data_IF_540203825819
#
_entry.id   IF_540203825819
#
_cell.length_a   1.000
_cell.length_b   1.000
_cell.length_c   1.000
_cell.angle_alpha   90.00
_cell.angle_beta   90.00
_cell.angle_gamma   90.00
#
_symmetry.space_group_name_H-M   'P 1'
#
loop_
_entity.id
_entity.type
_entity.pdbx_description
1 polymer ?
#
# COMPACT_ATOMS: atom_id res chain seq x y z
N UNK A 1 -36.54 -1.23 -30.74
CA UNK A 1 -36.20 -2.25 -29.82
C UNK A 1 -35.14 -1.49 -28.79
N UNK A 2 -36.21 -1.09 -27.77
CA UNK A 2 -35.52 -0.09 -26.56
C UNK A 2 -37.11 -0.62 -25.50
N UNK A 3 -36.80 -1.94 -25.23
CA UNK A 3 -37.78 -2.30 -23.76
C UNK A 3 -36.92 -3.47 -22.99
N UNK A 4 -35.64 -3.61 -23.13
CA UNK A 4 -34.44 -4.78 -22.40
C UNK A 4 -34.00 -4.49 -21.30
N UNK A 5 -34.08 -2.95 -20.99
CA UNK A 5 -33.68 -2.58 -19.64
C UNK A 5 -34.52 -1.63 -18.37
N UNK A 6 -35.78 -1.44 -18.65
CA UNK A 6 -36.09 -1.17 -17.26
C UNK A 6 -36.59 -2.52 -15.84
N UNK A 7 -36.06 -3.05 -16.32
CA UNK A 7 -36.55 -4.20 -14.91
C UNK A 7 -35.37 -4.37 -13.79
N UNK A 8 -34.25 -3.57 -13.99
CA UNK A 8 -32.83 -4.67 -13.02
C UNK A 8 -32.52 -3.69 -12.02
N UNK A 9 -33.44 -2.61 -11.73
CA UNK A 9 -33.35 -1.37 -10.55
C UNK A 9 -32.94 -1.91 -9.12
N UNK A 10 -33.96 -3.28 -8.69
CA UNK A 10 -34.42 -3.63 -7.65
C UNK A 10 -32.85 -4.65 -6.99
N UNK A 11 -31.80 -4.59 -8.11
CA UNK A 11 -30.37 -5.50 -7.36
C UNK A 11 -28.96 -5.43 -7.30
N UNK A 12 -29.05 -3.36 -7.68
CA UNK A 12 -28.15 -2.76 -7.49
C UNK A 12 -28.30 -1.96 -5.75
N UNK A 13 -29.52 -2.32 -5.53
CA UNK A 13 -29.90 -1.45 -4.28
C UNK A 13 -30.06 -2.18 -3.04
N UNK A 14 -29.92 -3.54 -3.50
CA UNK A 14 -29.60 -4.34 -2.49
C UNK A 14 -28.02 -4.60 -1.63
N UNK A 15 -27.16 -4.07 -2.47
CA UNK A 15 -25.53 -4.01 -2.01
C UNK A 15 -25.18 -1.91 -1.84
N UNK A 16 -26.03 -1.30 -1.44
CA UNK A 16 -26.36 -0.27 -0.86
C UNK A 16 -26.11 -0.11 0.29
N UNK A 17 -26.82 -1.38 1.17
CA UNK A 17 -26.84 -1.16 2.42
C UNK A 17 -25.77 -1.89 3.41
N UNK A 18 -24.95 -1.25 3.51
CA UNK A 18 -23.58 -0.89 4.17
C UNK A 18 -23.93 -0.30 5.01
N UNK A 19 -25.19 1.04 5.81
CA UNK A 19 -25.43 2.02 6.13
C UNK A 19 -26.39 1.45 7.37
N UNK A 20 -26.28 0.88 8.03
CA UNK A 20 -26.51 0.35 9.41
C UNK A 20 -26.72 -0.93 10.07
N UNK A 21 -25.30 -1.78 10.41
CA UNK A 21 -25.52 -2.73 10.99
C UNK A 21 -25.71 -2.60 12.67
N UNK A 22 -26.86 -2.50 12.92
CA UNK A 22 -27.24 -2.57 14.99
C UNK A 22 -27.03 -3.95 15.08
N UNK A 23 -26.43 -3.92 16.24
CA UNK A 23 -25.73 -4.96 17.36
C UNK A 23 -26.72 -6.23 16.85
N UNK A 24 -27.30 -6.84 16.10
CA UNK A 24 -27.28 -7.99 15.98
C UNK A 24 -26.79 -8.63 14.56
N UNK A 25 -25.96 -9.73 14.80
CA UNK A 25 -24.91 -9.90 13.85
C UNK A 25 -25.77 -10.76 12.55
N UNK A 26 -25.85 -10.27 11.64
CA UNK A 26 -26.75 -10.56 10.39
C UNK A 26 -25.70 -11.30 9.83
N UNK A 27 -26.82 -12.88 9.40
CA UNK A 27 -26.10 -13.94 8.97
C UNK A 27 -25.44 -13.37 7.37
N UNK A 28 -24.01 -13.46 7.28
CA UNK A 28 -23.50 -12.84 5.68
C UNK A 28 -24.90 -13.39 4.60
N UNK A 29 -24.98 -12.28 3.92
CA UNK A 29 -25.56 -12.82 2.41
C UNK A 29 -24.57 -13.18 1.40
N UNK A 30 -24.69 -14.54 0.49
CA UNK A 30 -24.32 -14.62 -0.60
C UNK A 30 -24.51 -14.33 -1.79
N UNK A 31 -23.82 -13.50 -2.38
CA UNK A 31 -24.31 -13.08 -4.14
C UNK A 31 -24.85 -14.39 -4.92
N UNK A 32 -25.88 -14.25 -5.78
CA UNK A 32 -25.72 -15.75 -6.00
C UNK A 32 -25.46 -15.87 -7.25
N UNK A 33 -24.24 -15.46 -7.84
CA UNK A 33 -23.03 -15.60 -8.53
C UNK A 33 -21.75 -16.21 -7.84
N UNK A 34 -22.19 -16.72 -6.71
CA UNK A 34 -20.76 -17.05 -5.77
C UNK A 34 -21.41 -18.36 -4.92
N UNK A 35 -20.12 -19.18 -5.21
CA UNK A 35 -20.62 -19.95 -3.69
C UNK A 35 -19.27 -19.31 -2.76
N UNK A 36 -19.73 -19.63 -1.29
CA UNK A 36 -18.62 -19.01 0.09
C UNK A 36 -17.26 -19.07 -0.15
N UNK A 37 -16.38 -19.84 -1.12
CA UNK A 37 -15.31 -19.68 -1.16
C UNK A 37 -14.61 -18.67 -1.86
N UNK A 38 -15.93 -18.83 -3.01
CA UNK A 38 -15.42 -17.83 -4.13
C UNK A 38 -15.54 -16.17 -3.30
N UNK A 39 -16.76 -15.84 -2.58
CA UNK A 39 -16.92 -15.26 -2.18
C UNK A 39 -16.10 -14.68 -0.97
N UNK A 40 -15.44 -15.39 -0.39
CA UNK A 40 -14.22 -14.85 0.73
C UNK A 40 -13.03 -14.82 -0.11
N UNK A 41 -12.32 -15.29 -1.20
CA UNK A 41 -11.57 -15.07 -1.93
C UNK A 41 -11.42 -14.04 -2.36
N UNK A 42 -12.59 -13.51 -3.56
CA UNK A 42 -12.99 -12.12 -4.04
C UNK A 42 -12.88 -11.15 -2.74
N UNK A 43 -13.65 -10.70 -1.63
CA UNK A 43 -13.31 -10.07 -0.73
C UNK A 43 -11.86 -10.07 0.00
N UNK A 44 -11.02 -11.31 -0.17
CA UNK A 44 -9.90 -11.09 0.64
C UNK A 44 -8.69 -10.26 -0.21
N UNK A 45 -8.99 -10.45 -2.00
CA UNK A 45 -8.70 -9.48 -3.64
C UNK A 45 -8.61 -8.12 -3.18
N UNK A 46 -10.04 -7.62 -3.07
CA UNK A 46 -9.86 -6.14 -2.40
C UNK A 46 -9.60 -6.32 -1.12
N UNK A 47 -9.19 -7.09 0.09
CA UNK A 47 -9.05 -6.43 1.37
C UNK A 47 -7.51 -6.44 0.52
N UNK A 48 -6.65 -6.99 0.11
CA UNK A 48 -5.26 -7.22 -0.37
C UNK A 48 -5.06 -5.86 -1.24
N UNK A 49 -5.84 -5.03 -2.29
CA UNK A 49 -6.19 -4.13 -2.80
C UNK A 49 -6.27 -2.31 -2.04
N UNK A 50 -7.15 -2.75 -0.87
CA UNK A 50 -6.97 -1.85 -0.24
C UNK A 50 -5.80 -1.77 1.12
N UNK A 51 -4.97 -2.45 1.14
CA UNK A 51 -4.18 -2.36 2.47
C UNK A 51 -3.11 -1.80 1.07
N UNK A 52 -2.80 -2.45 -0.25
CA UNK A 52 -1.55 -1.48 -0.67
C UNK A 52 -2.07 -0.45 -1.10
N UNK A 53 -3.12 0.03 -1.15
CA UNK A 53 -3.70 1.31 -2.21
C UNK A 53 -3.49 2.60 -0.42
N UNK A 54 -3.85 1.66 0.59
CA UNK A 54 -3.60 2.56 1.65
C UNK A 54 -2.40 2.79 2.04
N UNK A 55 -1.43 1.65 2.50
CA UNK A 55 -0.08 2.07 2.17
C UNK A 55 0.24 2.71 1.12
N UNK A 56 0.58 2.72 0.14
CA UNK A 56 0.95 4.03 -1.16
C UNK A 56 0.35 5.24 -0.50
N UNK A 57 -0.77 5.64 -0.16
CA UNK A 57 -1.12 6.86 -0.01
C UNK A 57 -0.77 7.35 1.49
N UNK A 58 -0.54 6.93 2.27
CA UNK A 58 0.07 6.93 3.52
C UNK A 58 1.81 7.13 3.05
N UNK A 59 2.62 6.09 2.02
CA UNK A 59 4.15 6.50 2.08
C UNK A 59 3.98 8.06 1.19
N UNK A 60 2.84 8.05 0.15
CA UNK A 60 2.84 9.84 -0.07
C UNK A 60 2.87 10.77 0.62
N UNK A 61 1.59 10.83 1.39
CA UNK A 61 1.39 11.69 2.68
C UNK A 61 2.93 12.25 3.17
N UNK A 62 3.49 10.80 3.78
CA UNK A 62 4.66 10.85 4.62
C UNK A 62 5.99 11.73 4.05
N UNK A 63 5.92 11.42 2.80
CA UNK A 63 7.09 11.78 2.15
C UNK A 63 6.92 12.64 1.68
N UNK A 64 6.09 13.89 1.28
CA UNK A 64 5.83 15.50 1.61
C UNK A 64 5.48 15.56 2.26
N UNK A 65 6.09 15.51 3.48
CA UNK A 65 5.78 16.19 4.78
C UNK A 65 7.21 16.74 5.00
N UNK A 66 7.22 17.89 5.92
CA UNK A 66 8.97 18.57 6.19
C UNK A 66 8.85 19.37 5.38
N UNK A 67 10.66 19.75 4.61
CA UNK A 67 10.79 20.88 4.28
C UNK A 67 11.01 22.15 4.51
N UNK A 68 12.24 22.97 4.02
CA UNK A 68 12.14 24.35 4.40
C UNK A 68 11.11 25.33 4.36
N UNK A 69 9.71 25.16 3.72
CA UNK A 69 8.73 26.54 4.08
C UNK A 69 8.24 26.00 5.93
N UNK A 70 8.53 24.54 6.73
CA UNK A 70 8.27 24.11 8.19
C UNK A 70 8.80 25.21 8.77
N UNK A 71 7.83 26.16 9.49
CA UNK A 71 8.31 26.84 10.75
C UNK A 71 9.73 26.16 11.51
N UNK A 72 10.74 26.70 12.58
CA UNK A 72 11.22 26.34 13.27
C UNK A 72 10.73 25.52 14.43
N UNK A 73 9.61 26.39 14.79
CA UNK A 73 9.63 25.58 15.91
C UNK A 73 8.40 24.39 15.83
N UNK A 74 7.59 24.38 14.85
CA UNK A 74 6.84 23.25 14.30
C UNK A 74 8.12 22.31 13.78
N UNK A 75 9.22 22.09 13.55
CA UNK A 75 10.15 20.76 12.82
C UNK A 75 9.62 19.45 13.74
N UNK A 76 10.11 19.63 14.70
CA UNK A 76 9.68 18.66 15.34
C UNK A 76 8.75 18.07 15.53
N UNK A 77 7.36 19.05 15.48
CA UNK A 77 6.16 17.95 15.72
C UNK A 77 5.89 17.34 14.06
N UNK A 78 6.17 18.07 12.99
CA UNK A 78 6.39 17.65 11.73
C UNK A 78 7.27 16.24 11.36
N UNK A 79 8.36 15.90 11.97
CA UNK A 79 8.96 15.04 12.03
C UNK A 79 8.78 13.26 12.19
N UNK A 80 8.13 14.05 13.87
CA UNK A 80 7.28 13.24 14.50
C UNK A 80 5.84 12.49 14.10
N UNK A 81 5.06 13.09 13.24
CA UNK A 81 3.91 12.96 12.32
C UNK A 81 4.30 11.88 11.40
N UNK A 82 5.68 12.60 10.66
CA UNK A 82 6.02 11.58 9.36
C UNK A 82 6.56 10.78 9.96
N UNK A 83 7.49 9.81 11.14
CA UNK A 83 7.42 8.72 11.33
C UNK A 83 6.23 7.78 11.86
N UNK A 84 5.44 8.69 13.03
CA UNK A 84 4.00 7.97 12.99
C UNK A 84 3.40 7.30 12.01
N UNK A 85 3.40 8.11 10.51
CA UNK A 85 2.48 7.70 9.29
C UNK A 85 3.17 6.73 8.58
N UNK A 86 4.91 7.37 8.77
CA UNK A 86 6.05 5.89 8.15
C UNK A 86 5.45 4.39 8.78
N UNK A 87 5.02 4.77 9.96
CA UNK A 87 5.24 3.69 11.22
C UNK A 87 3.58 3.33 10.55
N UNK A 88 3.07 3.82 10.54
CA UNK A 88 1.07 3.02 10.38
C UNK A 88 1.62 2.22 8.57
N UNK A 89 2.40 3.08 7.76
CA UNK A 89 2.24 2.70 6.19
C UNK A 89 2.77 0.85 6.17
N UNK A 90 4.14 1.10 7.19
CA UNK A 90 4.94 -0.52 7.67
C UNK A 90 3.95 -2.01 7.94
N UNK A 91 3.18 -0.75 8.88
CA UNK A 91 2.02 -1.84 8.99
C UNK A 91 1.26 -2.26 8.63
N UNK A 92 0.61 -1.20 7.43
CA UNK A 92 -0.22 -1.82 6.28
C UNK A 92 0.39 -3.06 5.07
N UNK A 93 1.85 -2.73 5.02
CA UNK A 93 2.55 -3.70 4.84
C UNK A 93 2.45 -5.22 5.39
N UNK A 94 2.29 -5.03 6.29
CA UNK A 94 2.13 -6.49 7.38
C UNK A 94 0.95 -7.02 7.13
N UNK A 95 -0.06 -6.37 6.88
CA UNK A 95 -1.36 -6.41 7.00
C UNK A 95 -1.20 -7.00 5.59
N UNK A 96 -1.19 -6.48 4.40
CA UNK A 96 -1.32 -6.88 2.71
C UNK A 96 -0.93 -8.12 3.01
N UNK A 97 0.61 -8.46 3.25
CA UNK A 97 1.23 -9.77 3.28
C UNK A 97 0.65 -11.13 4.40
N UNK A 98 0.06 -10.52 5.38
CA UNK A 98 -0.64 -11.47 6.11
C UNK A 98 -1.80 -12.26 5.16
N UNK A 99 -2.67 -11.61 4.02
CA UNK A 99 -3.76 -11.37 3.55
C UNK A 99 -3.48 -12.22 2.30
N UNK A 100 -2.30 -12.22 1.56
CA UNK A 100 -1.38 -13.12 0.74
C UNK A 100 -1.13 -14.50 1.41
N UNK A 101 -1.30 -14.62 2.79
CA UNK A 101 -1.00 -16.06 3.16
C UNK A 101 -2.77 -16.33 3.35
N UNK A 102 -3.75 -15.91 3.31
CA UNK A 102 -4.86 -15.84 4.27
C UNK A 102 -5.25 -16.67 2.31
N UNK A 103 -5.40 -15.97 1.11
CA UNK A 103 -5.48 -16.00 0.21
C UNK A 103 -4.59 -17.60 -0.35
N UNK A 104 -3.16 -17.81 -0.12
CA UNK A 104 -2.62 -18.60 -0.14
C UNK A 104 -2.96 -19.63 0.53
N UNK A 105 -3.61 -20.05 1.61
CA UNK A 105 -4.71 -20.93 2.57
C UNK A 105 -5.38 -21.65 1.88
N UNK A 106 -6.07 -20.45 0.97
CA UNK A 106 -7.53 -20.70 0.55
C UNK A 106 -7.09 -21.10 -1.01
N UNK A 107 -6.31 -21.37 -1.33
CA UNK A 107 -5.25 -21.72 -2.71
C UNK A 107 -5.72 -20.80 -3.55
N UNK A 108 -6.01 -19.63 -3.46
CA UNK A 108 -6.25 -18.76 -4.10
C UNK A 108 -4.75 -17.91 -4.94
N UNK A 109 -5.18 -17.28 -5.96
CA UNK A 109 -3.40 -16.66 -6.56
C UNK A 109 -3.33 -15.35 -5.62
N UNK A 110 -1.89 -15.29 -5.38
CA UNK A 110 -1.96 -13.67 -4.36
C UNK A 110 -2.15 -12.53 -5.36
N UNK A 111 -2.52 -11.95 -4.45
CA UNK A 111 -2.75 -10.09 -5.40
C UNK A 111 -1.86 -9.16 -4.70
N UNK A 112 -0.99 -8.83 -5.40
CA UNK A 112 0.06 -7.46 -5.56
C UNK A 112 -1.29 -6.18 -5.99
N UNK A 113 -2.15 -6.57 -6.60
CA UNK A 113 -2.55 -4.79 -7.57
C UNK A 113 -3.57 -3.92 -6.58
N UNK A 114 -3.45 -3.24 -6.83
CA UNK A 114 -4.13 -2.02 -6.27
C UNK A 114 -5.08 -1.27 -7.31
N UNK A 115 -6.17 -0.75 -5.87
CA UNK A 115 -6.91 0.27 -7.20
C UNK A 115 -6.24 1.67 -7.10
N UNK A 116 -6.14 2.46 -8.61
CA UNK A 116 -5.51 3.53 -9.21
C UNK A 116 -6.75 4.56 -9.85
N UNK A 117 -8.26 4.04 -9.61
CA UNK A 117 -9.38 5.22 -9.74
C UNK A 117 -9.88 5.39 -9.19
N UNK A 118 -10.60 6.10 -8.98
CA UNK A 118 -11.77 6.16 -8.63
C UNK A 118 -12.94 5.21 -8.89
N UNK A 119 -13.50 4.22 -8.18
CA UNK A 119 -14.09 3.25 -8.24
C UNK A 119 -15.48 3.14 -7.66
N UNK A 120 -16.61 3.16 -8.45
CA UNK A 120 -17.85 3.06 -7.32
C UNK A 120 -18.17 1.86 -6.51
N UNK A 121 -17.44 1.38 -6.14
CA UNK A 121 -17.44 0.27 -5.45
C UNK A 121 -17.63 0.59 -3.70
N UNK A 122 -18.35 0.22 -3.03
CA UNK A 122 -19.15 0.30 -1.39
C UNK A 122 -17.53 -0.10 -0.51
N UNK A 123 -16.52 -1.32 -0.90
CA UNK A 123 -15.85 -2.01 -0.01
C UNK A 123 -14.20 -1.07 -0.19
N UNK A 124 -14.25 -0.35 -1.10
CA UNK A 124 -12.77 0.89 -1.05
C UNK A 124 -13.21 1.95 -0.04
N UNK A 125 -12.20 2.39 0.94
CA UNK A 125 -12.54 3.68 1.84
C UNK A 125 -12.91 4.99 1.11
N UNK A 126 -12.11 4.88 0.57
CA UNK A 126 -12.18 6.61 -0.81
C UNK A 126 -11.17 6.38 -2.16
N UNK A 127 -11.71 7.17 -3.13
CA UNK A 127 -10.36 6.79 -4.47
C UNK A 127 -9.59 7.16 -4.16
N UNK A 128 -8.72 6.31 -4.93
CA UNK A 128 -7.33 6.25 -4.71
C UNK A 128 -6.54 7.57 -5.47
N UNK A 129 -6.12 8.56 -4.34
CA UNK A 129 -5.34 9.44 -4.93
C UNK A 129 -4.39 9.83 -4.03
N UNK A 130 -3.33 10.10 -4.92
CA UNK A 130 -2.16 10.82 -4.43
C UNK A 130 -1.82 12.33 -3.92
N UNK A 131 -2.00 12.12 -2.53
CA UNK A 131 -2.43 13.85 -2.01
C UNK A 131 -1.15 14.30 -1.05
N UNK A 132 -0.59 15.44 -1.20
CA UNK A 132 0.25 15.91 0.26
C UNK A 132 -0.21 15.57 1.16
N UNK A 133 0.29 15.51 2.63
CA UNK A 133 -0.02 15.17 3.71
C UNK A 133 -0.84 16.87 3.98
N UNK A 134 -2.07 16.98 4.77
CA UNK A 134 -2.79 17.99 5.21
C UNK A 134 -3.75 17.76 5.93
N UNK A 135 -4.44 18.84 6.13
CA UNK A 135 -5.59 18.40 7.69
C UNK A 135 -7.00 17.72 6.46
N UNK A 136 -6.79 17.81 5.26
CA UNK A 136 -8.05 17.24 4.48
C UNK A 136 -7.97 15.67 4.05
N UNK A 137 -6.55 15.08 3.63
CA UNK A 137 -5.91 14.57 3.49
C UNK A 137 -5.98 13.33 4.62
N UNK A 138 -5.69 13.68 5.56
CA UNK A 138 -5.67 13.08 7.33
C UNK A 138 -6.99 12.89 7.59
N UNK A 139 -8.07 13.62 7.26
CA UNK A 139 -9.66 13.18 7.86
C UNK A 139 -9.78 12.11 6.99
N UNK A 140 -9.39 11.86 6.10
CA UNK A 140 -10.43 10.56 5.13
C UNK A 140 -9.40 9.63 6.12
N UNK A 141 -7.84 9.44 5.96
CA UNK A 141 -7.66 8.64 6.83
C UNK A 141 -8.16 8.11 8.20
N UNK A 142 -8.62 9.10 8.65
CA UNK A 142 -9.22 8.99 10.02
C UNK A 142 -10.58 8.34 9.92
N UNK A 143 -11.39 8.91 9.30
CA UNK A 143 -12.77 8.34 8.97
C UNK A 143 -12.34 6.68 8.16
N UNK A 144 -11.75 6.48 7.66
CA UNK A 144 -10.97 5.24 6.58
C UNK A 144 -10.92 4.25 8.06
N UNK A 145 -9.89 4.35 9.01
CA UNK A 145 -9.54 3.95 10.49
C UNK A 145 -10.12 3.44 11.28
N UNK A 146 -11.42 4.45 11.23
CA UNK A 146 -12.43 4.84 12.65
C UNK A 146 -13.33 3.76 13.31
N UNK A 147 -13.58 3.03 13.97
CA UNK A 147 -14.24 2.01 14.69
C UNK A 147 -15.86 2.38 14.29
N UNK A 148 -16.60 1.57 14.00
CA UNK A 148 -18.02 1.87 14.29
C UNK A 148 -18.78 2.46 15.51
N UNK A 149 -18.33 2.86 16.38
CA UNK A 149 -18.53 3.07 17.29
C UNK A 149 -18.30 4.79 17.57
N UNK A 150 -17.09 4.82 16.71
CA UNK A 150 -17.39 6.62 16.92
C UNK A 150 -17.91 7.18 15.99
N UNK A 151 -18.46 8.17 17.18
CA UNK A 151 -19.68 9.38 17.08
C UNK A 151 -19.60 10.64 17.72
N UNK A 152 -20.49 11.61 17.71
CA UNK A 152 -20.57 12.80 17.79
C UNK A 152 -20.11 13.67 17.17
N UNK A 153 -20.62 15.24 17.52
CA UNK A 153 -19.74 16.21 17.03
C UNK A 153 -18.58 16.27 16.21
N UNK A 154 -17.45 15.97 17.17
CA UNK A 154 -16.46 16.11 16.34
C UNK A 154 -16.19 14.85 15.43
N UNK A 155 -16.81 13.96 14.96
CA UNK A 155 -17.22 13.14 14.45
C UNK A 155 -17.19 13.37 13.46
N UNK A 156 -18.52 13.74 13.51
CA UNK A 156 -19.10 14.34 12.36
C UNK A 156 -18.92 15.23 11.57
N UNK A 157 -17.63 16.11 12.13
CA UNK A 157 -16.78 17.50 11.47
C UNK A 157 -15.97 16.59 10.67
N UNK A 158 -15.36 15.95 11.27
CA UNK A 158 -14.02 15.02 10.65
C UNK A 158 -14.45 14.16 9.21
N UNK A 159 -15.54 13.93 9.55
CA UNK A 159 -16.58 13.20 8.45
C UNK A 159 -16.87 14.36 7.00
N UNK A 160 -17.54 15.02 7.87
CA UNK A 160 -17.55 16.15 6.65
C UNK A 160 -16.64 16.74 6.03
N UNK A 161 -15.53 17.21 6.45
CA UNK A 161 -13.69 17.11 6.03
C UNK A 161 -13.35 16.46 4.99
N UNK A 162 -13.82 15.36 5.20
CA UNK A 162 -13.26 13.96 4.18
C UNK A 162 -14.44 13.99 3.56
N UNK A 163 -15.52 13.88 3.29
CA UNK A 163 -16.40 14.21 2.49
C UNK A 163 -15.84 15.26 1.33
N UNK A 164 -15.87 16.15 1.95
CA UNK A 164 -15.45 17.62 1.10
C UNK A 164 -13.82 17.18 0.25
N UNK A 165 -13.03 16.18 0.97
CA UNK A 165 -11.71 16.29 0.64
C UNK A 165 -11.70 15.54 -0.63
N UNK A 166 -12.89 14.06 -0.13
CA UNK A 166 -12.91 13.17 -1.13
C UNK A 166 -13.49 12.73 -2.57
N UNK A 167 -14.54 13.65 -1.94
CA UNK A 167 -15.78 14.38 -2.90
C UNK A 167 -17.10 13.18 -2.94
N UNK A 168 -16.58 11.92 -2.21
CA UNK A 168 -18.12 10.86 -1.84
C UNK A 168 -17.71 10.46 0.02
N UNK A 169 -18.47 9.55 0.56
CA UNK A 169 -18.88 9.52 1.55
C UNK A 169 -17.32 8.31 1.77
N UNK A 170 -16.46 8.47 2.96
CA UNK A 170 -15.70 7.51 3.37
C UNK A 170 -15.74 6.48 4.03
N UNK A 171 -16.10 4.96 3.39
CA UNK A 171 -16.33 3.59 3.85
C UNK A 171 -14.92 3.54 4.84
N UNK A 172 -15.41 2.58 6.13
CA UNK A 172 -14.40 1.93 6.99
C UNK A 172 -14.04 0.63 6.23
N UNK A 173 -12.81 0.34 6.75
CA UNK A 173 -11.79 -0.95 5.93
C UNK A 173 -12.40 -2.04 6.95
N UNK A 174 -12.70 -1.90 8.20
CA UNK A 174 -13.10 -2.87 9.38
C UNK A 174 -14.51 -3.05 8.78
N UNK A 175 -15.35 -2.90 8.28
CA UNK A 175 -16.51 -3.31 7.68
C UNK A 175 -16.15 -4.38 6.74
N UNK A 176 -15.18 -4.52 5.90
CA UNK A 176 -14.82 -5.41 4.61
C UNK A 176 -14.26 -6.88 6.39
N UNK A 177 -13.10 -6.77 7.12
CA UNK A 177 -12.73 -7.85 7.96
C UNK A 177 -14.00 -8.03 8.71
N UNK A 178 -14.63 -7.45 9.21
CA UNK A 178 -15.44 -8.19 9.91
C UNK A 178 -16.61 -9.14 9.11
N UNK A 179 -17.11 -8.52 7.57
CA UNK A 179 -17.71 -9.44 6.71
C UNK A 179 -16.66 -10.71 6.81
N UNK A 180 -15.97 -10.65 6.26
CA UNK A 180 -14.99 -11.98 6.46
C UNK A 180 -14.79 -12.71 7.72
N UNK A 181 -14.67 -11.80 8.62
CA UNK A 181 -14.41 -12.92 9.83
C UNK A 181 -15.55 -13.34 10.18
N UNK A 182 -16.96 -12.76 9.63
CA UNK A 182 -18.86 -13.59 9.98
C UNK A 182 -18.96 -15.03 9.40
N UNK A 183 -18.09 -14.91 8.29
CA UNK A 183 -17.76 -16.28 7.10
C UNK A 183 -17.16 -16.86 7.62
N UNK A 184 -15.70 -17.14 7.95
CA UNK A 184 -14.68 -17.54 8.97
C UNK A 184 -15.53 -17.91 10.25
N UNK A 185 -16.76 -17.45 10.99
CA UNK A 185 -17.17 -17.73 12.04
C UNK A 185 -18.00 -19.65 11.74
N UNK A 186 -18.24 -19.40 10.70
CA UNK A 186 -19.18 -20.64 10.22
C UNK A 186 -18.66 -21.97 9.34
N UNK A 187 -18.86 -22.91 9.99
CA UNK A 187 -18.31 -23.90 8.99
C UNK A 187 -18.88 -24.57 7.74
N UNK A 188 -20.31 -23.80 7.99
CA UNK A 188 -21.46 -24.78 6.77
C UNK A 188 -20.85 -23.17 5.47
N UNK A 189 -20.31 -22.38 5.52
CA UNK A 189 -19.90 -21.37 4.78
C UNK A 189 -18.50 -21.77 4.48
N UNK A 190 -17.80 -21.89 4.99
CA UNK A 190 -16.19 -22.30 4.65
C UNK A 190 -15.59 -23.62 5.37
N UNK A 191 -15.69 -24.67 4.90
CA UNK A 191 -15.24 -26.03 5.53
C UNK A 191 -14.09 -26.29 6.20
N UNK A 192 -13.18 -26.67 6.86
CA UNK A 192 -12.40 -26.36 7.42
C UNK A 192 -11.44 -27.08 6.56
N UNK A 193 -11.42 -28.24 5.53
CA UNK A 193 -10.53 -28.55 4.05
C UNK A 193 -10.56 -27.79 3.40
N UNK A 194 -11.13 -26.15 3.62
CA UNK A 194 -10.87 -25.25 2.50
C UNK A 194 -9.58 -24.70 2.80
N UNK A 195 -8.86 -24.52 4.50
CA UNK A 195 -7.45 -24.20 4.30
C UNK A 195 -6.55 -25.36 4.30
N UNK A 196 -6.20 -25.24 3.28
CA UNK A 196 -4.63 -26.10 2.88
C UNK A 196 -3.45 -26.04 3.63
N UNK A 197 -3.09 -26.58 4.53
CA UNK A 197 -1.78 -26.69 5.55
C UNK A 197 -0.70 -26.46 4.95
N UNK A 198 -0.70 -27.83 3.67
CA UNK A 198 0.54 -27.99 2.67
C UNK A 198 1.02 -26.72 1.94
N UNK A 199 0.37 -25.52 2.10
CA UNK A 199 0.98 -23.89 1.54
C UNK A 199 1.80 -23.54 2.68
N UNK A 200 2.30 -23.77 3.94
CA UNK A 200 2.85 -22.80 4.60
C UNK A 200 3.72 -22.45 4.18
N UNK A 201 4.47 -23.54 3.67
CA UNK A 201 6.10 -23.31 2.72
C UNK A 201 6.21 -21.73 1.84
N UNK A 202 5.44 -21.70 1.27
CA UNK A 202 4.67 -20.64 0.13
C UNK A 202 4.28 -19.28 0.70
N UNK A 203 4.13 -19.77 2.32
CA UNK A 203 3.39 -18.35 3.03
C UNK A 203 4.77 -17.23 3.29
N UNK A 204 4.36 -16.21 3.27
CA UNK A 204 5.19 -15.57 4.25
C UNK A 204 5.15 -16.08 5.44
N UNK A 205 6.43 -15.35 6.81
CA UNK A 205 6.89 -15.77 8.13
C UNK A 205 7.23 -14.36 8.64
N UNK A 206 7.04 -14.38 10.09
CA UNK A 206 6.96 -13.15 10.92
C UNK A 206 8.95 -13.30 10.95
N UNK A 207 9.40 -14.49 10.56
CA UNK A 207 11.00 -14.74 10.82
C UNK A 207 11.75 -13.68 9.95
N UNK A 208 10.97 -14.29 8.72
CA UNK A 208 11.32 -13.29 7.42
C UNK A 208 11.04 -11.81 7.30
N UNK A 209 9.98 -11.71 7.36
CA UNK A 209 9.10 -10.24 7.02
C UNK A 209 9.02 -9.38 8.51
N UNK A 210 9.65 -9.64 9.88
CA UNK A 210 9.62 -9.07 10.82
C UNK A 210 10.69 -8.24 11.39
N UNK A 211 11.47 -8.60 10.51
CA UNK A 211 13.26 -8.24 10.80
C UNK A 211 13.08 -6.73 11.30
N UNK A 212 13.92 -6.95 12.00
CA UNK A 212 13.93 -5.60 13.07
C UNK A 212 13.18 -4.94 13.98
N UNK A 213 11.94 -5.91 13.85
CA UNK A 213 10.79 -5.64 15.05
C UNK A 213 10.85 -6.09 15.88
N UNK A 214 9.67 -5.82 16.89
CA UNK A 214 9.72 -6.52 18.14
C UNK A 214 8.46 -7.24 18.10
N UNK A 215 8.60 -8.44 18.15
CA UNK A 215 7.46 -9.34 17.80
C UNK A 215 6.11 -9.39 19.40
N UNK A 216 4.89 -9.08 18.98
CA UNK A 216 4.13 -8.40 20.04
C UNK A 216 3.97 -7.39 21.66
N UNK A 217 4.80 -6.92 20.85
CA UNK A 217 5.53 -5.87 21.78
C UNK A 217 4.93 -4.32 21.18
N UNK A 218 3.83 -4.51 21.17
CA UNK A 218 2.94 -2.99 20.63
C UNK A 218 3.33 -1.68 21.79
N UNK A 219 3.18 -0.67 21.45
CA UNK A 219 3.59 0.53 22.20
C UNK A 219 4.65 0.71 22.65
N UNK A 220 5.66 0.03 22.22
CA UNK A 220 7.41 0.43 22.64
C UNK A 220 7.94 1.33 21.55
N UNK A 221 8.60 2.49 22.85
CA UNK A 221 9.26 3.87 22.11
C UNK A 221 9.99 3.50 20.82
N UNK A 222 10.30 4.24 19.80
CA UNK A 222 11.17 3.71 18.57
C UNK A 222 12.50 3.87 18.62
N UNK A 223 12.80 4.68 19.64
CA UNK A 223 14.24 5.37 20.14
C UNK A 223 15.09 5.90 19.21
N UNK A 224 14.08 6.43 18.25
CA UNK A 224 14.41 6.99 17.19
C UNK A 224 14.60 8.54 16.85
N UNK A 225 13.01 8.80 17.66
CA UNK A 225 12.17 9.89 17.29
C UNK A 225 11.36 9.90 19.16
N UNK A 226 11.61 10.47 19.92
CA UNK A 226 10.99 10.91 20.91
C UNK A 226 9.31 10.85 20.99
N UNK A 227 8.36 10.12 21.53
CA UNK A 227 7.15 9.66 21.60
C UNK A 227 6.17 9.19 20.13
N UNK A 228 7.66 8.30 19.72
CA UNK A 228 7.35 7.48 18.40
C UNK A 228 7.01 6.06 18.90
N UNK A 229 6.21 4.92 18.45
CA UNK A 229 6.15 3.75 19.07
C UNK A 229 6.52 3.31 17.69
N UNK A 230 7.32 2.09 18.22
CA UNK A 230 7.65 1.31 16.71
C UNK A 230 6.87 0.50 15.97
N UNK A 231 6.65 0.27 14.54
CA UNK A 231 5.66 -0.23 14.10
C UNK A 231 5.57 -1.83 14.86
N UNK A 232 4.69 -2.54 14.78
CA UNK A 232 4.00 -3.78 14.73
C UNK A 232 3.97 -4.00 13.60
N UNK A 233 4.54 -5.18 12.87
CA UNK A 233 4.50 -5.89 11.76
C UNK A 233 3.69 -7.11 12.09
N UNK A 234 2.53 -7.13 11.60
CA UNK A 234 1.36 -8.64 11.79
C UNK A 234 2.03 -9.67 10.65
N UNK A 235 2.55 -10.25 11.05
CA UNK A 235 2.40 -11.37 9.58
C UNK A 235 2.40 -12.58 10.40
N UNK A 236 1.58 -13.41 9.85
CA UNK A 236 0.56 -14.62 10.76
C UNK A 236 0.97 -16.19 9.25
N UNK A 237 1.41 -17.18 9.78
CA UNK A 237 0.90 -18.30 8.70
C UNK A 237 -0.24 -18.94 8.99
N UNK A 238 -1.10 -18.92 8.10
CA UNK A 238 -2.26 -19.21 8.14
C UNK A 238 -2.45 -20.53 7.12
N UNK A 239 -2.99 -21.81 7.84
CA UNK A 239 -3.15 -22.91 7.83
C UNK A 239 -4.45 -24.17 8.73
N UNK A 240 -5.60 -23.15 9.46
CA UNK A 240 -6.32 -23.15 9.54
C UNK A 240 -7.43 -22.21 9.90
N UNK A 241 -8.80 -22.66 9.96
CA UNK A 241 -9.73 -21.46 10.44
C UNK A 241 -9.48 -20.67 11.70
N UNK A 242 -8.66 -21.64 12.54
CA UNK A 242 -8.15 -20.59 13.74
C UNK A 242 -7.53 -19.40 13.80
N UNK A 243 -6.67 -20.07 13.16
CA UNK A 243 -5.02 -19.14 12.55
C UNK A 243 -5.89 -18.02 11.60
N UNK A 244 -6.62 -18.26 10.46
CA UNK A 244 -7.49 -16.94 9.64
C UNK A 244 -7.95 -16.24 10.57
N UNK A 245 -8.94 -16.65 11.56
CA UNK A 245 -9.48 -15.89 12.27
C UNK A 245 -8.59 -14.61 13.20
N UNK A 246 -8.23 -15.78 13.62
CA UNK A 246 -6.65 -14.70 14.86
C UNK A 246 -6.05 -13.83 13.68
N UNK A 247 -5.54 -14.06 12.19
CA UNK A 247 -4.79 -12.83 11.65
C UNK A 247 -5.70 -12.00 11.75
N UNK A 248 -7.35 -12.37 10.66
CA UNK A 248 -8.09 -10.89 11.01
C UNK A 248 -8.07 -10.00 12.50
N UNK A 249 -8.38 -10.68 13.21
CA UNK A 249 -8.70 -10.15 14.75
C UNK A 249 -7.56 -9.30 15.15
N UNK A 250 -6.27 -9.34 14.57
CA UNK A 250 -5.00 -8.98 15.32
C UNK A 250 -4.76 -7.69 13.94
N UNK A 251 -5.41 -7.97 13.11
CA UNK A 251 -5.41 -7.13 11.50
C UNK A 251 -6.02 -5.58 12.48
N UNK A 252 -7.51 -6.22 12.64
CA UNK A 252 -8.68 -5.74 13.35
C UNK A 252 -8.16 -4.43 14.45
N UNK A 253 -7.18 -4.84 15.28
CA UNK A 253 -7.07 -4.57 16.35
C UNK A 253 -6.24 -2.97 16.46
N UNK A 254 -5.13 -3.84 14.81
CA UNK A 254 -4.42 -2.35 14.80
C UNK A 254 -5.20 -0.76 13.87
N UNK A 255 -6.13 -1.22 13.59
CA UNK A 255 -7.34 -0.01 13.30
C UNK A 255 -8.03 0.06 12.76
N UNK A 256 -8.64 -1.44 12.51
CA UNK A 256 -9.94 -1.77 11.04
C UNK A 256 -11.12 -2.61 11.88
N UNK A 257 -11.14 -2.90 13.38
CA UNK A 257 -11.98 -3.72 13.90
C UNK A 257 -13.25 -2.34 14.25
N UNK A 258 -14.55 -3.02 13.82
CA UNK A 258 -15.41 -2.19 14.02
C UNK A 258 -15.89 -1.82 15.33
N UNK A 259 -15.27 -3.08 16.37
CA UNK A 259 -15.16 -2.97 17.82
C UNK A 259 -13.76 -2.75 18.62
N UNK A 260 -12.79 -2.35 17.72
CA UNK A 260 -11.23 -1.41 18.37
C UNK A 260 -11.46 -0.88 19.43
N UNK A 261 -10.88 -0.88 20.27
CA UNK A 261 -10.82 -0.01 21.62
C UNK A 261 -10.49 1.78 21.33
N UNK A 262 -11.70 2.58 21.38
CA UNK A 262 -11.57 3.81 21.21
C UNK A 262 -10.96 4.36 21.84
N UNK A 263 -9.46 3.68 23.16
CA UNK A 263 -8.94 4.18 23.92
C UNK A 263 -7.18 3.67 23.78
N UNK A 264 -7.04 2.73 22.51
CA UNK A 264 -6.14 2.07 22.10
C UNK A 264 -5.35 3.14 21.43
N UNK A 265 -4.27 4.22 22.26
CA UNK A 265 -3.51 4.92 21.58
C UNK A 265 -2.56 4.49 20.38
N UNK A 266 -2.44 3.05 20.11
CA UNK A 266 -1.23 2.85 19.50
C UNK A 266 -2.45 1.80 18.04
N UNK A 267 -3.03 2.16 18.00
CA UNK A 267 -4.07 1.87 16.97
C UNK A 267 -4.47 3.11 15.74
N UNK A 268 -4.15 2.40 14.28
CA UNK A 268 -3.74 3.50 13.13
C UNK A 268 -5.12 4.72 13.59
N UNK A 269 -6.35 4.85 13.84
CA UNK A 269 -7.39 5.90 14.18
C UNK A 269 -6.73 6.73 14.82
N UNK A 270 -6.71 6.09 16.02
CA UNK A 270 -5.88 6.82 17.34
C UNK A 270 -4.72 7.72 16.77
N UNK A 271 -3.98 7.24 16.18
CA UNK A 271 -2.51 7.92 15.60
C UNK A 271 -2.85 8.86 14.27
N UNK A 272 -3.72 8.43 13.85
CA UNK A 272 -4.22 9.50 12.70
C UNK A 272 -5.34 10.51 12.99
N UNK A 273 -6.40 10.34 13.99
CA UNK A 273 -6.87 11.55 14.44
C UNK A 273 -6.03 12.47 16.35
N UNK A 274 -5.15 12.07 16.68
CA UNK A 274 -3.94 12.40 17.32
C UNK A 274 -3.41 13.91 16.40
N UNK A 275 -2.93 13.00 15.57
CA UNK A 275 -2.42 14.44 14.44
C UNK A 275 -3.08 15.36 14.19
N UNK A 276 -4.43 14.58 13.89
CA UNK A 276 -5.31 15.52 13.34
C UNK A 276 -5.77 16.94 14.20
N UNK A 277 -5.70 16.47 15.26
CA UNK A 277 -6.41 17.36 16.59
C UNK A 277 -4.93 18.16 16.42
N UNK A 278 -3.31 17.80 16.88
CA UNK A 278 -2.50 18.60 17.10
C UNK A 278 -2.24 19.86 15.90
N UNK A 279 -2.58 19.07 14.59
CA UNK A 279 -2.35 19.84 13.05
C UNK A 279 -3.47 20.67 13.39
N UNK A 280 -4.81 20.46 13.31
CA UNK A 280 -5.66 21.51 13.47
C UNK A 280 -5.80 22.56 14.47
N UNK A 281 -5.14 22.17 15.55
CA UNK A 281 -4.67 23.34 16.81
C UNK A 281 -3.83 24.60 15.96
N UNK A 282 -2.81 24.22 15.15
CA UNK A 282 -2.12 25.30 14.57
C UNK A 282 -2.43 26.43 13.94
N UNK A 283 -2.33 27.45 14.18
CA UNK A 283 -2.66 28.43 13.01
C UNK A 283 -2.79 28.09 11.36
N UNK A 284 -3.65 28.66 10.85
CA UNK A 284 -4.25 27.98 9.04
C UNK A 284 -3.29 28.43 8.49
N UNK A 285 -2.20 29.36 8.53
CA UNK A 285 -1.25 29.83 7.86
C UNK A 285 -0.03 28.46 8.37
N UNK A 286 0.29 27.98 9.46
CA UNK A 286 1.24 27.15 9.55
C UNK A 286 0.84 25.64 8.92
N UNK A 287 -0.03 25.76 9.18
CA UNK A 287 -1.44 24.31 8.65
C UNK A 287 -0.65 23.61 7.07
N UNK A 288 -0.91 25.06 6.49
CA UNK A 288 -0.41 25.00 4.72
C UNK A 288 0.77 25.10 5.08
N UNK A 289 1.78 24.62 5.40
CA UNK A 289 3.25 24.73 5.70
C UNK A 289 3.90 23.49 5.62
N UNK A 290 2.91 22.60 6.17
CA UNK A 290 3.63 21.33 7.04
C UNK A 290 3.88 20.35 5.62
N UNK A 291 3.71 20.18 4.68
CA UNK A 291 4.17 19.30 3.55
C UNK A 291 5.07 21.00 2.45
N UNK A 292 5.47 20.34 1.40
CA UNK A 292 6.27 20.65 0.64
C UNK A 292 5.13 20.58 -0.48
N UNK A 293 4.69 21.54 -1.46
CA UNK A 293 4.14 21.65 -2.84
C UNK A 293 4.90 20.59 -3.54
N UNK A 294 4.27 19.60 -3.32
CA UNK A 294 4.03 18.36 -4.24
C UNK A 294 2.79 18.13 -4.74
N UNK A 295 2.72 17.78 -6.38
CA UNK A 295 1.40 17.84 -7.09
C UNK A 295 1.18 16.56 -6.99
N UNK A 296 -0.20 16.68 -6.98
CA UNK A 296 -1.28 16.01 -6.56
C UNK A 296 -1.04 14.71 -7.94
N UNK A 297 -1.15 13.52 -7.88
CA UNK A 297 -1.18 12.11 -8.39
C UNK A 297 0.10 12.67 -9.76
N UNK A 298 1.43 12.53 -9.23
CA UNK A 298 2.16 13.01 -10.58
C UNK A 298 2.13 11.96 -11.19
N UNK A 299 2.89 12.09 -12.97
CA UNK A 299 2.61 10.82 -13.43
C UNK A 299 3.95 10.93 -14.34
N UNK A 300 4.72 9.89 -14.93
CA UNK A 300 5.75 10.16 -15.68
C UNK A 300 5.53 9.77 -17.30
N UNK A 301 4.24 9.50 -17.97
CA UNK A 301 3.84 9.25 -18.87
C UNK A 301 2.28 10.00 -18.89
N UNK A 302 1.87 10.66 -19.82
CA UNK A 302 1.03 11.58 -20.39
C UNK A 302 0.19 10.47 -20.93
N UNK A 303 -1.13 9.55 -20.33
CA UNK A 303 -1.55 8.41 -21.06
C UNK A 303 -2.68 8.79 -21.77
N UNK A 304 -3.51 9.83 -21.50
CA UNK A 304 -4.61 10.35 -22.53
C UNK A 304 -4.33 11.67 -22.53
N UNK A 305 -4.88 12.82 -23.28
CA UNK A 305 -5.19 14.19 -22.98
C UNK A 305 -6.37 14.34 -22.61
N UNK A 306 -6.84 15.51 -22.32
CA UNK A 306 -7.37 16.05 -21.19
C UNK A 306 -8.97 16.22 -22.12
N UNK A 307 -9.23 16.13 -23.47
CA UNK A 307 -9.85 16.05 -24.05
C UNK A 307 -10.66 14.94 -24.36
N UNK A 308 -9.64 13.95 -24.56
CA UNK A 308 -9.67 12.26 -24.71
C UNK A 308 -10.73 11.34 -23.46
N UNK A 309 -9.99 12.03 -22.57
CA UNK A 309 -10.97 11.76 -21.16
C UNK A 309 -12.16 12.24 -20.69
N UNK A 310 -11.97 13.90 -21.49
CA UNK A 310 -13.46 14.52 -20.95
C UNK A 310 -14.94 13.34 -22.46
N UNK A 311 -14.08 12.75 -23.94
CA UNK A 311 -14.55 12.75 -24.24
C UNK A 311 -15.38 11.21 -24.09
N UNK A 312 -14.66 10.35 -22.78
CA UNK A 312 -15.05 8.97 -22.39
C UNK A 312 -15.80 9.08 -21.26
N UNK A 313 -16.34 10.23 -20.75
CA UNK A 313 -17.28 10.46 -19.73
C UNK A 313 -16.99 10.22 -18.47
N UNK A 314 -15.48 10.07 -18.04
CA UNK A 314 -14.78 9.34 -17.06
C UNK A 314 -14.49 10.64 -16.17
N UNK A 315 -15.00 10.38 -14.72
CA UNK A 315 -14.23 11.80 -13.80
C UNK A 315 -13.20 12.03 -13.48
N UNK A 316 -12.89 13.09 -14.27
CA UNK A 316 -11.50 14.11 -13.98
C UNK A 316 -10.61 13.15 -12.76
N UNK A 317 -9.74 12.24 -13.57
CA UNK A 317 -8.98 11.67 -12.64
C UNK A 317 -7.36 12.99 -12.87
N UNK A 318 -7.37 13.81 -11.84
CA UNK A 318 -6.46 15.08 -12.30
C UNK A 318 -4.90 14.52 -12.31
N UNK A 319 -4.68 14.40 -12.87
CA UNK A 319 -2.89 13.76 -12.95
C UNK A 319 -2.07 15.11 -13.47
N UNK A 320 -0.77 15.15 -12.58
CA UNK A 320 0.15 15.61 -12.59
C UNK A 320 1.04 15.44 -13.33
N UNK A 321 1.75 15.41 -14.74
CA UNK A 321 2.79 15.23 -15.95
C UNK A 321 3.88 15.80 -15.08
N UNK A 322 5.01 14.74 -14.91
CA UNK A 322 6.23 15.49 -14.85
C UNK A 322 6.72 15.70 -16.05
N UNK A 323 7.12 16.77 -16.68
CA UNK A 323 7.60 17.77 -17.74
C UNK A 323 8.74 17.76 -17.42
N UNK A 324 9.65 17.90 -16.55
CA UNK A 324 11.00 17.94 -16.01
C UNK A 324 11.67 16.87 -16.45
N UNK A 325 12.99 17.04 -17.64
CA UNK A 325 13.48 15.46 -18.00
C UNK A 325 14.33 14.97 -16.93
N UNK A 326 14.58 15.62 -16.23
CA UNK A 326 16.11 15.09 -15.33
C UNK A 326 14.71 13.90 -14.42
N UNK A 327 13.34 14.97 -13.90
CA UNK A 327 12.59 14.45 -12.68
C UNK A 327 11.89 13.24 -13.03
N UNK A 328 12.04 13.16 -14.46
CA UNK A 328 11.01 12.36 -14.89
C UNK A 328 11.86 11.27 -15.18
N UNK A 329 13.48 11.41 -15.50
CA UNK A 329 14.24 9.49 -15.02
C UNK A 329 14.11 9.33 -13.60
N UNK A 330 14.40 10.29 -12.88
CA UNK A 330 13.72 9.79 -11.41
C UNK A 330 12.92 9.54 -11.32
N UNK A 331 11.71 9.85 -11.78
CA UNK A 331 10.20 8.84 -11.45
C UNK A 331 9.94 7.35 -12.41
N UNK A 332 10.55 7.19 -13.52
CA UNK A 332 11.03 6.14 -13.79
C UNK A 332 11.75 4.94 -13.39
N UNK A 333 13.04 5.87 -12.61
CA UNK A 333 13.65 4.70 -11.77
C UNK A 333 12.59 4.38 -10.79
N UNK A 334 12.21 5.41 -10.17
CA UNK A 334 10.93 5.12 -8.70
C UNK A 334 10.02 3.97 -9.42
N UNK A 335 9.29 4.09 -10.40
CA UNK A 335 8.41 3.31 -10.97
C UNK A 335 8.86 1.88 -11.01
N UNK A 336 10.10 1.74 -11.40
CA UNK A 336 10.79 0.25 -11.75
C UNK A 336 11.27 -0.33 -10.43
N UNK A 337 11.87 0.24 -9.46
CA UNK A 337 11.94 -0.22 -8.37
C UNK A 337 10.80 -0.38 -7.40
N UNK A 338 9.59 0.51 -7.41
CA UNK A 338 8.58 0.06 -6.86
C UNK A 338 7.45 -1.58 -7.61
N UNK A 339 7.56 -1.11 -8.86
CA UNK A 339 7.52 -2.96 -9.71
C UNK A 339 8.49 -4.27 -9.05
N UNK A 340 9.93 -3.44 -9.12
CA UNK A 340 10.71 -4.33 -8.44
C UNK A 340 10.47 -5.12 -7.26
N UNK A 341 10.13 -4.23 -6.36
CA UNK A 341 9.41 -4.77 -4.92
C UNK A 341 8.26 -5.38 -4.93
N UNK A 342 7.55 -5.09 -6.02
CA UNK A 342 6.05 -6.11 -5.84
C UNK A 342 6.44 -7.56 -6.76
N UNK A 343 7.21 -7.40 -7.48
CA UNK A 343 7.90 -8.92 -8.57
C UNK A 343 8.52 -9.56 -7.42
N UNK A 344 9.63 -9.18 -6.96
CA UNK A 344 10.30 -10.17 -5.65
C UNK A 344 9.51 -10.47 -4.79
N UNK A 345 8.14 -10.18 -3.95
CA UNK A 345 7.17 -10.24 -2.85
C UNK A 345 6.28 -11.61 -3.76
N UNK A 346 5.93 -10.97 -5.26
CA UNK A 346 5.14 -11.93 -5.85
C UNK A 346 5.68 -13.39 -5.60
N UNK A 347 7.15 -13.29 -6.26
CA UNK A 347 7.89 -14.28 -6.69
C UNK A 347 8.24 -14.98 -5.18
N UNK A 348 8.45 -14.42 -4.68
CA UNK A 348 8.96 -14.78 -3.05
C UNK A 348 7.88 -16.36 -2.89
N UNK A 349 6.51 -15.63 -2.73
CA UNK A 349 5.17 -16.45 -2.69
C UNK A 349 5.30 -17.75 -3.75
N UNK A 350 5.81 -17.85 -4.79
CA UNK A 350 5.84 -19.08 -5.58
C UNK A 350 7.41 -19.85 -5.18
N UNK A 351 8.33 -19.71 -3.87
CA UNK A 351 9.32 -20.15 -4.11
C UNK A 351 8.81 -20.99 -2.62
N UNK A 352 9.19 -22.40 -2.31
CA UNK A 352 9.21 -23.02 -1.10
C UNK A 352 10.50 -22.83 -0.15
N UNK A 353 9.99 -22.30 1.41
CA UNK A 353 11.28 -23.23 1.81
C UNK A 353 11.98 -21.74 2.56
N UNK A 354 12.68 -21.61 3.17
CA UNK A 354 13.61 -20.97 4.11
C UNK A 354 14.40 -20.11 3.68
N UNK A 355 14.14 -18.83 4.12
CA UNK A 355 15.12 -18.24 3.20
C UNK A 355 16.53 -18.33 3.37
N UNK A 356 17.13 -18.61 4.46
CA UNK A 356 18.59 -19.76 3.99
C UNK A 356 18.54 -21.31 4.40
N UNK A 357 19.58 -21.75 4.18
CA UNK A 357 20.39 -23.17 4.82
C UNK A 357 21.57 -22.48 5.06
N UNK A 358 21.68 -23.05 6.18
CA UNK A 358 22.87 -23.18 7.03
C UNK A 358 23.68 -21.77 7.09
N UNK A 359 23.18 -20.69 6.70
CA UNK A 359 23.89 -18.93 6.28
C UNK A 359 23.91 -18.55 4.87
N UNK A 360 23.61 -19.72 4.43
CA UNK A 360 23.32 -19.61 2.33
C UNK A 360 22.12 -19.23 1.74
N UNK A 361 21.93 -17.98 1.41
CA UNK A 361 20.51 -17.31 0.93
C UNK A 361 20.31 -18.36 0.11
N UNK A 362 19.01 -18.83 0.18
CA UNK A 362 17.77 -19.73 -0.79
C UNK A 362 17.97 -18.63 -1.95
N UNK A 363 16.84 -19.12 -3.14
CA UNK A 363 16.50 -18.26 -4.32
C UNK A 363 14.82 -17.33 -3.30
N UNK A 364 14.32 -18.02 -2.81
CA UNK A 364 13.23 -16.70 -1.81
C UNK A 364 13.98 -16.19 -1.06
N UNK A 365 14.90 -16.31 0.19
CA UNK A 365 15.73 -15.06 0.66
C UNK A 365 16.35 -14.50 0.00
N UNK A 366 17.64 -14.45 -1.16
CA UNK A 366 17.57 -13.42 -2.14
C UNK A 366 16.20 -12.40 -2.44
N UNK A 367 14.94 -13.12 -2.97
CA UNK A 367 13.58 -12.30 -3.23
C UNK A 367 13.67 -11.36 -1.86
N UNK A 368 13.68 -11.65 -0.64
CA UNK A 368 13.25 -11.44 0.50
C UNK A 368 13.72 -9.95 0.87
N UNK A 369 15.20 -10.20 0.65
CA UNK A 369 16.30 -9.59 1.29
C UNK A 369 16.39 -8.45 -0.02
N UNK A 370 16.31 -8.60 -1.22
CA UNK A 370 15.84 -7.97 -2.11
C UNK A 370 14.59 -6.79 -2.26
N UNK A 371 13.74 -6.95 -1.58
CA UNK A 371 12.54 -6.65 -1.35
C UNK A 371 12.47 -5.46 -0.12
N UNK A 372 13.34 -5.90 1.17
CA UNK A 372 13.31 -5.41 1.99
C UNK A 372 14.81 -3.47 1.08
N UNK A 373 15.80 -4.41 0.53
CA UNK A 373 15.96 -3.33 0.09
C UNK A 373 15.74 -2.12 -0.91
N UNK A 374 14.67 -2.75 -1.55
CA UNK A 374 13.73 -1.88 -2.06
C UNK A 374 12.89 -0.95 -1.53
N UNK A 375 12.55 -1.54 -0.22
CA UNK A 375 12.25 -0.34 0.16
C UNK A 375 12.61 0.60 0.97
N UNK A 376 13.86 0.72 1.17
CA UNK A 376 14.91 1.62 1.36
C UNK A 376 15.01 2.61 0.15
N UNK A 377 15.31 1.74 -0.94
CA UNK A 377 15.41 2.25 -2.00
C UNK A 377 14.36 3.66 -2.58
N UNK A 378 13.22 3.01 -2.90
CA UNK A 378 11.92 3.73 -2.86
C UNK A 378 11.76 5.08 -1.83
N UNK A 379 12.55 4.65 -0.48
CA UNK A 379 12.13 5.92 0.44
C UNK A 379 13.09 7.37 -0.05
N UNK A 380 14.58 6.54 -0.23
CA UNK A 380 15.80 7.62 -0.82
C UNK A 380 15.31 8.13 -2.37
N UNK A 381 14.53 7.49 -3.14
CA UNK A 381 14.11 8.14 -4.71
C UNK A 381 13.13 9.07 -4.08
N UNK A 382 11.88 8.58 -3.42
CA UNK A 382 10.66 9.53 -3.10
C UNK A 382 11.21 11.66 -2.03
N UNK A 383 12.07 10.80 -1.51
CA UNK A 383 13.27 11.83 -0.89
C UNK A 383 13.89 12.95 -2.00
N UNK A 384 14.44 12.16 -3.42
CA UNK A 384 14.74 13.00 -4.29
C UNK A 384 13.78 14.00 -4.98
N UNK A 385 12.41 12.91 -5.41
CA UNK A 385 11.50 13.64 -6.46
C UNK A 385 11.01 14.91 -5.54
N UNK A 386 10.66 14.82 -4.16
CA UNK A 386 9.54 15.72 -3.40
C UNK A 386 10.75 16.99 -3.56
N UNK A 387 11.64 17.37 -3.95
CA UNK A 387 12.60 18.14 -3.73
C UNK A 387 12.97 19.22 -5.25
N UNK A 388 12.30 17.63 -6.32
CA UNK A 388 12.69 18.18 -7.56
C UNK A 388 11.55 18.84 -8.06
N UNK A 389 11.37 19.60 -9.55
CA UNK A 389 10.45 20.00 -10.31
C UNK A 389 9.39 19.70 -10.81
N UNK A 390 8.70 20.21 -10.47
CA UNK A 390 7.59 18.91 -11.70
C UNK A 390 7.73 19.53 -13.35
N UNK A 391 7.84 20.69 -13.36
CA UNK A 391 7.93 20.96 -14.81
C UNK A 391 8.90 21.77 -14.73
N UNK A 392 9.86 21.29 -16.33
CA UNK A 392 10.54 22.33 -16.81
C UNK A 392 11.23 23.64 -16.48
N UNK A 393 9.89 24.29 -17.15
CA UNK A 393 10.07 25.82 -17.18
C UNK A 393 9.34 26.85 -16.00
N UNK A 394 8.75 25.63 -15.01
CA UNK A 394 8.65 26.29 -13.81
C UNK A 394 9.47 25.88 -12.43
N UNK A 395 10.86 26.25 -12.75
CA UNK A 395 11.29 25.23 -11.28
C UNK A 395 11.37 25.46 -10.09
N UNK A 396 10.93 26.98 -10.15
CA UNK A 396 10.48 27.06 -8.66
C UNK A 396 8.50 26.91 -8.32
N UNK A 397 8.13 25.98 -9.17
CA UNK A 397 6.69 26.09 -9.22
C UNK A 397 6.45 24.42 -8.39
N UNK A 398 5.68 23.32 -8.64
CA UNK A 398 5.41 22.54 -7.56
C UNK A 398 6.45 21.38 -7.64
N UNK A 399 6.28 20.58 -6.52
CA UNK A 399 7.63 19.40 -6.71
C UNK A 399 6.84 18.54 -6.81
N UNK A 400 7.25 17.25 -7.75
CA UNK A 400 6.78 16.28 -8.57
C UNK A 400 6.17 15.29 -7.26
N UNK A 401 7.20 14.63 -6.85
CA UNK A 401 6.68 13.34 -5.76
C UNK A 401 6.89 12.12 -6.52
N UNK A 402 6.67 11.30 -6.04
CA UNK A 402 6.59 9.41 -5.81
C UNK A 402 5.82 9.17 -6.91
N UNK A 403 5.84 8.52 -8.50
CA UNK A 403 4.65 8.52 -9.13
C UNK A 403 3.69 7.11 -8.49
N UNK A 404 4.58 6.22 -7.83
CA UNK A 404 3.91 4.93 -7.98
C UNK A 404 3.10 4.36 -8.51
N UNK A 405 3.25 4.48 -10.00
CA UNK A 405 2.28 3.90 -11.18
C UNK A 405 2.81 2.26 -11.49
N UNK A 406 1.45 1.96 -11.44
CA UNK A 406 1.76 0.88 -11.99
C UNK A 406 0.91 0.05 -13.46
N UNK A 407 2.02 -0.10 -14.50
CA UNK A 407 1.50 0.18 -15.61
C UNK A 407 0.51 -1.00 -16.17
N UNK A 408 0.51 -2.34 -15.72
CA UNK A 408 0.03 -3.49 -15.59
C UNK A 408 -0.20 -4.30 -14.54
N UNK A 409 -1.00 -4.79 -14.27
CA UNK A 409 -1.80 -6.28 -13.41
C UNK A 409 -0.22 -7.26 -13.60
N UNK A 410 0.33 -7.31 -12.45
CA UNK A 410 1.77 -7.72 -12.22
C UNK A 410 1.35 -9.39 -11.92
N UNK A 411 0.82 -10.02 -13.08
CA UNK A 411 0.86 -11.56 -13.18
C UNK A 411 2.42 -11.96 -13.71
N UNK A 412 2.99 -12.90 -12.95
CA UNK A 412 4.34 -13.05 -12.61
C UNK A 412 4.48 -14.41 -13.92
N UNK A 413 5.58 -14.68 -14.72
CA UNK A 413 5.71 -15.56 -15.81
C UNK A 413 4.88 -16.74 -14.94
N UNK A 414 4.72 -18.17 -15.75
CA UNK A 414 4.35 -19.33 -15.14
C UNK A 414 5.53 -20.23 -14.54
N UNK A 415 6.54 -19.99 -15.45
CA UNK A 415 7.51 -20.84 -15.43
C UNK A 415 8.93 -20.29 -14.27
N UNK A 416 9.28 -21.06 -13.75
CA UNK A 416 10.23 -20.59 -12.97
C UNK A 416 11.25 -19.67 -13.49
N UNK A 417 11.90 -20.64 -14.54
CA UNK A 417 13.27 -20.14 -15.48
C UNK A 417 12.65 -18.41 -15.78
N UNK A 418 11.42 -18.16 -16.53
CA UNK A 418 10.77 -16.79 -17.06
C UNK A 418 10.80 -15.54 -15.95
N UNK A 419 10.71 -16.41 -14.82
CA UNK A 419 10.62 -15.54 -13.51
C UNK A 419 11.87 -14.75 -12.93
N UNK A 420 12.94 -15.62 -13.35
CA UNK A 420 14.45 -15.20 -13.13
C UNK A 420 15.05 -14.30 -14.28
N UNK A 421 14.17 -14.59 -15.21
CA UNK A 421 14.40 -13.99 -16.75
C UNK A 421 13.89 -12.48 -16.56
N UNK A 422 12.39 -12.39 -15.98
CA UNK A 422 11.98 -11.03 -15.58
C UNK A 422 13.11 -10.52 -14.55
N UNK A 423 13.26 -10.72 -13.67
CA UNK A 423 14.25 -10.38 -12.36
C UNK A 423 15.46 -9.73 -12.94
N UNK A 424 16.31 -10.93 -14.19
CA UNK A 424 17.08 -10.29 -14.49
C UNK A 424 17.40 -8.68 -15.46
N UNK A 425 16.11 -8.72 -16.48
CA UNK A 425 15.54 -7.59 -17.13
C UNK A 425 15.47 -6.40 -16.14
N UNK A 426 14.52 -6.24 -15.27
CA UNK A 426 14.41 -5.84 -14.69
C UNK A 426 15.35 -4.93 -13.68
N UNK A 427 16.42 -5.56 -13.09
CA UNK A 427 17.72 -5.19 -12.74
C UNK A 427 19.04 -4.61 -13.71
N UNK A 428 18.39 -5.03 -15.21
CA UNK A 428 19.28 -4.23 -16.19
C UNK A 428 18.86 -3.11 -16.48
N UNK A 429 17.64 -2.95 -16.76
CA UNK A 429 16.72 -1.69 -16.62
C UNK A 429 16.91 -0.73 -15.98
N UNK A 430 16.74 -1.34 -14.48
CA UNK A 430 17.52 -0.15 -13.18
C UNK A 430 19.21 0.34 -13.76
N UNK A 431 20.01 -0.57 -13.87
CA UNK A 431 21.09 -0.45 -14.03
C UNK A 431 21.71 1.27 -15.48
N UNK A 432 20.47 0.61 -16.48
CA UNK A 432 20.13 1.80 -17.38
C UNK A 432 20.14 2.85 -17.25
N UNK A 433 18.86 3.04 -16.78
CA UNK A 433 18.71 4.28 -16.13
C UNK A 433 19.26 5.30 -14.72
N UNK A 434 19.87 3.99 -14.08
CA UNK A 434 21.11 4.76 -12.89
C UNK A 434 22.25 5.53 -13.67
N UNK A 435 22.52 4.65 -15.34
CA UNK A 435 23.83 5.00 -16.12
C UNK A 435 23.18 6.16 -16.69
N UNK A 436 21.92 6.23 -16.80
CA UNK A 436 21.59 7.71 -18.32
C UNK A 436 21.41 9.10 -16.88
N UNK A 437 20.86 8.60 -15.47
CA UNK A 437 20.78 9.97 -14.58
C UNK A 437 22.25 10.54 -14.60
N UNK A 438 23.38 9.22 -14.03
CA UNK A 438 24.69 10.07 -13.63
C UNK A 438 25.31 10.51 -14.94
N UNK A 439 24.67 10.19 -15.85
CA UNK A 439 25.48 11.14 -17.48
C UNK A 439 24.78 12.51 -17.90
N UNK A 440 23.39 11.92 -17.76
CA UNK A 440 22.39 13.45 -18.21
C UNK A 440 22.79 14.57 -17.12
N UNK A 441 22.47 14.36 -15.80
CA UNK A 441 22.57 15.28 -14.68
C UNK A 441 24.24 15.52 -14.41
N UNK A 442 24.97 16.29 -14.14
CA UNK A 442 26.14 17.06 -13.96
C UNK A 442 26.16 16.92 -12.32
N UNK A 443 24.82 17.10 -11.62
CA UNK A 443 24.64 17.10 -10.58
C UNK A 443 24.84 16.01 -9.91
N UNK A 444 24.37 15.03 -10.52
CA UNK A 444 24.03 13.64 -10.42
C UNK A 444 25.92 12.72 -10.79
N UNK A 445 26.75 13.37 -11.64
CA UNK A 445 27.71 12.29 -11.72
C UNK A 445 28.58 12.38 -10.92
N UNK A 446 28.61 12.22 -9.85
CA UNK A 446 29.38 11.92 -8.45
C UNK A 446 28.11 11.70 -7.48
N UNK A 447 27.16 11.27 -7.44
CA UNK A 447 25.75 11.15 -6.66
C UNK A 447 25.98 9.67 -5.79
N UNK A 448 26.32 10.11 -4.93
CA UNK A 448 26.86 8.36 -3.92
C UNK A 448 25.50 8.00 -3.78
N UNK A 449 24.48 8.33 -3.55
CA UNK A 449 23.49 7.11 -3.90
C UNK A 449 23.31 6.23 -5.24
N UNK A 450 23.19 7.13 -6.34
CA UNK A 450 23.17 6.46 -7.68
C UNK A 450 24.39 5.56 -8.07
N UNK A 451 25.50 5.79 -7.60
CA UNK A 451 26.79 4.94 -7.48
C UNK A 451 27.07 3.76 -6.73
N UNK A 452 26.05 3.67 -5.68
CA UNK A 452 26.13 2.82 -4.62
C UNK A 452 24.98 2.07 -5.26
N UNK A 453 23.88 2.10 -5.31
CA UNK A 453 22.30 1.63 -6.44
C UNK A 453 23.10 0.82 -7.63
N UNK A 454 23.93 1.59 -8.26
CA UNK A 454 24.31 0.72 -9.69
C UNK A 454 25.41 -0.56 -9.45
N UNK A 455 26.31 -0.63 -7.60
CA UNK A 455 27.11 -1.30 -7.70
C UNK A 455 26.12 -2.65 -7.04
N UNK A 456 25.06 -2.02 -6.24
CA UNK A 456 23.89 -3.06 -5.71
C UNK A 456 23.34 -4.02 -7.10
N UNK A 457 22.78 -3.06 -7.61
CA UNK A 457 22.44 -4.00 -8.77
C UNK A 457 23.50 -4.86 -10.18
N UNK A 458 24.82 -4.58 -10.12
CA UNK A 458 25.51 -5.31 -10.57
C UNK A 458 25.36 -6.54 -9.86
N UNK A 459 25.70 -6.97 -8.22
CA UNK A 459 25.74 -7.80 -7.35
C UNK A 459 24.74 -8.60 -7.43
N UNK A 460 23.51 -8.27 -7.56
CA UNK A 460 22.07 -8.25 -7.91
C UNK A 460 21.84 -9.06 -9.38
N UNK A 461 22.61 -9.30 -10.44
CA UNK A 461 22.31 -9.38 -11.73
C UNK A 461 23.47 -10.44 -11.28
N UNK A 462 24.79 -10.27 -10.77
CA UNK A 462 25.60 -11.81 -11.04
C UNK A 462 24.76 -12.64 -9.87
N UNK A 463 23.91 -12.76 -9.47
CA UNK A 463 23.36 -13.11 -8.14
C UNK A 463 22.03 -14.23 -9.29
N UNK A 464 21.48 -13.39 -9.85
CA UNK A 464 20.90 -13.50 -10.97
C UNK A 464 21.03 -14.68 -11.65
N UNK A 465 22.06 -14.15 -12.38
CA UNK A 465 22.53 -15.18 -13.45
C UNK A 465 23.28 -16.17 -13.21
N UNK A 466 23.42 -16.52 -11.99
CA UNK A 466 24.11 -17.69 -11.56
C UNK A 466 22.90 -18.71 -11.32
N UNK A 467 21.87 -18.32 -10.30
CA UNK A 467 20.60 -19.18 -11.32
C UNK A 467 20.27 -19.36 -12.10
N UNK A 468 20.53 -18.44 -13.32
CA UNK A 468 20.05 -19.00 -14.26
C UNK A 468 21.03 -19.77 -15.01
N UNK A 469 22.08 -19.75 -14.63
CA UNK A 469 23.15 -21.03 -15.03
C UNK A 469 22.56 -22.82 -14.65
N UNK A 470 22.05 -22.08 -13.28
CA UNK A 470 22.33 -23.64 -12.75
C UNK A 470 20.89 -24.39 -13.20
N UNK A 471 19.38 -23.54 -13.11
CA UNK A 471 18.56 -23.94 -14.00
C UNK A 471 18.64 -24.17 -15.62
N UNK A 472 19.02 -23.70 -16.00
CA UNK A 472 19.38 -24.15 -17.69
C UNK A 472 20.06 -25.50 -17.94
N UNK A 473 20.07 -26.14 -16.95
CA UNK A 473 20.84 -27.68 -16.87
C UNK A 473 19.79 -28.80 -16.61
N UNK A 474 18.71 -28.29 -16.10
CA UNK A 474 17.10 -28.95 -15.76
C UNK A 474 16.19 -28.87 -17.02
N UNK A 475 16.33 -28.70 -18.38
CA UNK A 475 15.70 -29.08 -19.18
C UNK A 475 15.32 -30.66 -19.57
#
# INVERSE_FOLDING_TARGET
MPELFEDQAPAVAALSVAGSLGAEEKRPVLPPEFNWRDYTVMLLHVAAEIEHSLMVQYLFAAYSMGGPQVPEARRDDVRRWQEVVLGIAKEEMGHLVTVQNLLTALGAPVNLDREDYPWGSDFYPFPFTLRPFSATSLAAYVVAESPETWSGPKADEIKRVAFESTGQYVNRVGALYSRVDAILKDEEFLPDESFHAGTLPYQASWDEWGRGYTRGERGQDSGNVPDVKSPELLVFGVFSRDSARRALHEIGEQGEAPDADLEDETSHFNRFLGIYEELTAWPEGDQALVSRPVAQNPVTEHRLDESEVAALGVAEVTTSPITDPVTALWGHLFNLRYRMLLTDISHAFRLAGPVDNGGVLTGRGALVHRAFAEMYNLRALAGRLVDLPLERDAPDGPRAGPPFEMPYSLELPHHDHDRWLLQRDLVQASRLLTDQLLSTDPSCGGDPYLVALRESDQRALEQVEHILSRKGCTR
#
